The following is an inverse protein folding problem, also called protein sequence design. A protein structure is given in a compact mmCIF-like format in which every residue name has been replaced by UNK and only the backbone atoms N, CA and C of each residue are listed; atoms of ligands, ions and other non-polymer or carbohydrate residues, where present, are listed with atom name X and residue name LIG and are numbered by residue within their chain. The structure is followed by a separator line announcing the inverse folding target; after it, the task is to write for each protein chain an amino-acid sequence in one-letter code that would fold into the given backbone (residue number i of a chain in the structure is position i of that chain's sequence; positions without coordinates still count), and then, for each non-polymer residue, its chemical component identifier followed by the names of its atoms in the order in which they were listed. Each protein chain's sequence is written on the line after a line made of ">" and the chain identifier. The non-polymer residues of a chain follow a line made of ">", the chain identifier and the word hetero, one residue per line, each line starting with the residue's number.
data_IF_463320514408
#
_entry.id   IF_463320514408
#
_cell.length_a   1.000
_cell.length_b   1.000
_cell.length_c   1.000
_cell.angle_alpha   90.00
_cell.angle_beta   90.00
_cell.angle_gamma   90.00
#
_symmetry.space_group_name_H-M   'P 1'
#
loop_
_entity.id
_entity.type
_entity.pdbx_description
1 polymer ?
#
# COMPACT_ATOMS: atom_id res chain seq x y z
N UNK A 1 -61.92 11.39 -13.47
CA UNK A 1 -62.03 11.58 -12.46
C UNK A 1 -60.77 12.25 -11.37
N UNK A 2 -61.19 13.62 -11.21
CA UNK A 2 -59.73 14.46 -10.23
C UNK A 2 -59.36 13.37 -9.82
N UNK A 3 -58.31 13.99 -8.89
CA UNK A 3 -57.82 14.78 -8.10
C UNK A 3 -56.23 14.60 -7.57
N UNK A 4 -55.27 15.28 -6.98
CA UNK A 4 -55.23 16.58 -7.48
C UNK A 4 -53.48 16.94 -7.13
N UNK A 5 -52.89 17.72 -7.46
CA UNK A 5 -51.62 18.01 -7.50
C UNK A 5 -51.19 18.54 -6.15
N UNK A 6 -49.96 18.53 -5.48
CA UNK A 6 -49.32 19.37 -4.97
C UNK A 6 -47.47 19.36 -5.14
N UNK A 7 -46.46 20.36 -5.31
CA UNK A 7 -45.52 20.12 -5.15
C UNK A 7 -45.54 21.23 -3.81
N UNK A 8 -43.79 20.88 -3.42
CA UNK A 8 -43.58 21.83 -2.27
C UNK A 8 -41.74 21.52 -1.90
N UNK A 9 -40.82 22.22 -2.59
CA UNK A 9 -39.62 22.98 -2.02
C UNK A 9 -39.01 21.82 -0.79
N UNK A 10 -37.44 22.31 -0.72
CA UNK A 10 -36.70 21.98 0.28
C UNK A 10 -36.54 22.11 1.39
N UNK A 11 -36.73 21.62 2.41
CA UNK A 11 -36.50 22.25 4.17
C UNK A 11 -35.19 22.41 4.21
N UNK A 12 -34.56 23.62 4.20
CA UNK A 12 -33.50 24.06 4.98
C UNK A 12 -33.37 23.93 6.09
N UNK A 13 -32.85 22.92 7.45
CA UNK A 13 -33.01 23.34 8.41
C UNK A 13 -31.79 24.03 9.19
N UNK A 14 -32.29 24.95 9.80
CA UNK A 14 -31.35 26.14 10.00
C UNK A 14 -31.39 25.86 11.54
N UNK A 15 -30.11 24.98 12.01
CA UNK A 15 -29.89 24.93 13.63
C UNK A 15 -29.37 26.14 14.17
N UNK A 16 -30.33 27.06 14.88
CA UNK A 16 -30.01 27.95 15.53
C UNK A 16 -29.06 27.14 16.62
N UNK A 17 -28.17 27.28 17.07
CA UNK A 17 -27.31 26.79 18.24
C UNK A 17 -27.59 27.97 19.31
N UNK A 18 -28.59 27.61 20.26
CA UNK A 18 -28.94 28.64 21.71
C UNK A 18 -27.62 27.63 22.59
N UNK A 19 -26.75 28.33 23.14
CA UNK A 19 -26.16 28.18 23.88
C UNK A 19 -27.01 27.76 25.43
N UNK A 20 -26.86 26.57 25.48
CA UNK A 20 -26.63 26.65 27.29
C UNK A 20 -27.12 25.41 27.58
N UNK A 21 -26.18 24.49 28.73
CA UNK A 21 -26.01 23.42 29.32
C UNK A 21 -26.91 22.29 30.12
N UNK A 22 -26.89 21.23 30.00
CA UNK A 22 -27.46 20.44 30.94
C UNK A 22 -28.89 19.97 30.39
N UNK A 23 -29.14 19.32 29.45
CA UNK A 23 -30.24 17.96 29.69
C UNK A 23 -30.21 16.89 29.57
N UNK A 24 -30.38 16.06 30.12
CA UNK A 24 -29.94 14.61 30.02
C UNK A 24 -30.93 13.65 29.20
N UNK A 25 -30.35 13.65 27.52
CA UNK A 25 -30.96 12.57 27.43
C UNK A 25 -30.88 11.31 27.50
N UNK A 26 -31.62 10.43 27.66
CA UNK A 26 -31.72 9.19 28.03
C UNK A 26 -32.07 8.56 26.31
N UNK A 27 -30.38 8.28 25.23
CA UNK A 27 -31.45 7.53 24.60
C UNK A 27 -31.93 6.22 24.00
N UNK A 28 -32.49 5.60 23.95
CA UNK A 28 -33.56 4.33 23.71
C UNK A 28 -32.81 3.87 22.42
N UNK A 29 -31.80 2.79 22.68
CA UNK A 29 -31.07 1.83 22.03
C UNK A 29 -32.05 0.75 21.27
N UNK A 30 -32.90 0.96 20.33
CA UNK A 30 -33.13 -0.05 19.69
C UNK A 30 -32.89 -1.01 18.82
N UNK A 31 -33.15 -2.15 19.50
CA UNK A 31 -32.07 -3.51 19.69
C UNK A 31 -32.14 -4.06 18.07
N UNK A 32 -30.70 -3.73 17.48
CA UNK A 32 -30.37 -4.22 16.30
C UNK A 32 -29.40 -5.51 16.63
N UNK A 33 -29.69 -6.25 15.63
CA UNK A 33 -29.17 -7.64 16.36
C UNK A 33 -27.79 -7.91 15.87
N UNK A 34 -27.02 -7.86 17.00
CA UNK A 34 -25.57 -8.42 16.85
C UNK A 34 -25.56 -10.06 16.73
N UNK A 35 -25.11 -10.68 15.22
CA UNK A 35 -24.35 -11.64 15.37
C UNK A 35 -23.58 -11.85 14.39
N UNK A 36 -22.61 -11.50 14.13
CA UNK A 36 -21.98 -12.68 14.04
C UNK A 36 -20.27 -13.22 14.90
N UNK A 37 -20.06 -13.20 15.97
CA UNK A 37 -19.05 -13.72 16.51
C UNK A 37 -17.96 -14.32 15.59
N UNK A 38 -16.84 -13.93 15.01
CA UNK A 38 -15.32 -14.43 15.04
C UNK A 38 -14.47 -14.46 15.83
N UNK A 39 -14.27 -15.63 16.10
CA UNK A 39 -13.37 -16.46 16.81
C UNK A 39 -12.05 -15.77 16.29
N UNK A 40 -11.12 -15.58 17.48
CA UNK A 40 -10.30 -15.08 17.08
C UNK A 40 -8.76 -15.97 16.63
N UNK A 41 -7.93 -15.21 16.81
CA UNK A 41 -5.90 -15.82 16.78
C UNK A 41 -5.63 -16.71 15.09
N UNK A 42 -5.54 -15.99 13.82
CA UNK A 42 -4.00 -15.92 13.58
C UNK A 42 -3.27 -16.96 13.40
N UNK A 43 -3.69 -17.04 11.99
CA UNK A 43 -2.53 -16.97 10.43
C UNK A 43 -2.74 -15.93 9.68
N UNK A 44 -1.71 -15.14 9.40
CA UNK A 44 -1.77 -14.61 8.44
C UNK A 44 -1.86 -15.74 7.03
N UNK A 45 -2.99 -15.59 5.94
CA UNK A 45 -2.86 -16.02 4.82
C UNK A 45 -1.72 -15.75 4.05
N UNK A 46 -0.25 -16.09 4.31
CA UNK A 46 0.48 -16.27 3.00
C UNK A 46 0.04 -16.74 2.16
N UNK A 47 -0.30 -16.35 1.06
CA UNK A 47 -0.49 -16.50 -0.70
C UNK A 47 0.08 -17.54 -0.90
N UNK A 48 -0.06 -18.77 -0.97
CA UNK A 48 0.43 -20.06 -1.45
C UNK A 48 0.46 -20.09 -2.49
N UNK A 49 -0.12 -19.89 -3.46
CA UNK A 49 -0.23 -20.12 -4.48
C UNK A 49 0.60 -18.64 -5.50
N UNK A 50 1.18 -20.07 -6.83
CA UNK A 50 2.03 -19.03 -7.17
C UNK A 50 1.39 -18.80 -8.67
N UNK A 51 1.22 -17.47 -9.28
CA UNK A 51 0.34 -17.16 -10.28
C UNK A 51 1.46 -16.69 -11.36
N UNK A 52 1.85 -16.97 -12.73
CA UNK A 52 2.24 -16.49 -13.91
C UNK A 52 2.07 -15.11 -14.17
N UNK A 53 3.14 -14.20 -14.11
CA UNK A 53 3.60 -12.99 -14.88
C UNK A 53 4.81 -12.97 -15.64
N UNK A 54 4.68 -11.48 -16.09
CA UNK A 54 5.88 -11.40 -17.15
C UNK A 54 7.04 -10.18 -15.70
N UNK A 55 8.21 -10.38 -16.34
CA UNK A 55 8.84 -9.20 -15.80
C UNK A 55 9.94 -8.66 -16.80
N UNK A 56 10.10 -7.26 -16.60
CA UNK A 56 11.68 -6.37 -17.22
C UNK A 56 12.23 -5.93 -15.76
N UNK A 57 12.66 -5.18 -16.54
CA UNK A 57 13.94 -4.19 -15.50
C UNK A 57 13.80 -2.55 -16.31
N UNK A 58 14.20 -1.51 -15.38
CA UNK A 58 14.30 -0.22 -15.75
C UNK A 58 15.12 0.33 -14.81
N UNK A 59 15.58 1.28 -15.14
CA UNK A 59 16.70 2.50 -14.40
C UNK A 59 18.43 2.06 -14.68
N UNK A 60 19.31 1.99 -13.66
CA UNK A 60 20.92 1.72 -13.77
C UNK A 60 20.79 0.61 -13.79
N UNK A 61 21.38 -0.56 -14.02
CA UNK A 61 21.84 -2.20 -14.43
C UNK A 61 22.11 -3.18 -13.11
N UNK A 62 22.56 -1.48 -11.89
CA UNK A 62 22.82 -2.24 -10.72
C UNK A 62 22.38 -1.12 -9.79
N UNK A 63 21.11 -0.55 -10.17
CA UNK A 63 20.33 0.38 -9.44
C UNK A 63 19.35 -0.34 -8.58
N UNK A 64 19.11 0.80 -8.11
CA UNK A 64 17.45 0.44 -7.12
C UNK A 64 16.46 0.93 -7.75
N UNK A 65 16.03 0.97 -9.03
CA UNK A 65 15.17 1.76 -9.97
C UNK A 65 15.22 3.34 -10.00
N UNK A 66 14.04 3.97 -9.65
CA UNK A 66 14.04 5.30 -9.50
C UNK A 66 13.57 5.88 -8.48
N UNK A 67 13.61 6.72 -7.77
CA UNK A 67 13.54 8.05 -6.82
C UNK A 67 12.08 8.79 -6.57
N UNK A 68 11.63 8.79 -8.31
CA UNK A 68 10.94 9.72 -8.92
C UNK A 68 9.13 8.96 -9.12
N UNK A 69 9.38 7.43 -8.31
CA UNK A 69 8.20 6.25 -8.27
C UNK A 69 6.31 6.72 -7.56
N UNK A 70 5.63 6.45 -8.10
CA UNK A 70 4.28 6.57 -7.79
C UNK A 70 4.05 6.53 -6.29
N UNK A 71 4.72 5.57 -5.64
CA UNK A 71 4.59 5.42 -4.18
C UNK A 71 4.99 6.75 -3.15
N UNK A 72 5.94 7.32 -3.73
CA UNK A 72 6.64 8.63 -3.12
C UNK A 72 7.33 8.34 -2.08
N UNK A 73 8.16 7.19 -2.12
CA UNK A 73 9.44 6.41 -1.29
C UNK A 73 10.47 7.19 -1.38
N UNK A 74 10.50 8.03 -2.94
CA UNK A 74 11.83 8.77 -3.04
C UNK A 74 13.59 8.15 -3.05
N UNK A 75 14.08 8.94 -1.86
CA UNK A 75 15.37 8.69 -1.88
C UNK A 75 15.59 7.20 -0.84
N UNK A 76 14.55 6.51 -0.39
CA UNK A 76 14.39 5.12 0.54
C UNK A 76 14.84 4.24 -0.44
N UNK A 77 14.63 4.18 -1.47
CA UNK A 77 14.25 2.89 -2.02
C UNK A 77 15.85 2.62 -2.49
N UNK A 78 16.92 3.30 -2.32
CA UNK A 78 18.53 3.13 -2.39
C UNK A 78 18.67 2.48 -0.92
N UNK A 79 18.10 2.59 0.25
CA UNK A 79 18.26 2.61 1.96
C UNK A 79 17.89 1.05 1.88
N UNK A 80 18.68 0.40 2.59
CA UNK A 80 18.73 -0.62 3.70
C UNK A 80 17.41 -0.96 4.33
N UNK A 81 16.42 -1.72 4.91
CA UNK A 81 16.12 -2.72 3.72
C UNK A 81 15.57 -2.89 1.98
N UNK A 82 15.00 -1.73 1.33
CA UNK A 82 14.25 -1.68 0.49
C UNK A 82 15.39 -1.95 -0.82
N UNK A 83 16.87 -1.10 -0.50
CA UNK A 83 17.74 -1.59 -1.53
C UNK A 83 18.01 -3.05 -2.38
N UNK A 84 18.18 -3.04 -3.44
CA UNK A 84 17.91 -4.24 -4.47
C UNK A 84 16.70 -4.83 -4.20
N UNK A 85 15.41 -4.02 -3.83
CA UNK A 85 14.03 -4.74 -3.92
C UNK A 85 13.22 -4.49 -4.20
N UNK A 86 13.02 -2.91 -5.25
CA UNK A 86 12.24 -2.13 -5.18
C UNK A 86 11.79 -2.90 -6.73
N UNK A 87 10.19 -2.15 -6.92
CA UNK A 87 9.82 -2.23 -8.82
C UNK A 87 8.80 -1.94 -8.72
N UNK A 88 8.49 -1.10 -10.08
CA UNK A 88 6.76 -1.04 -10.69
C UNK A 88 5.99 -2.18 -10.64
N UNK A 89 5.10 -2.51 -10.57
CA UNK A 89 4.07 -3.06 -11.10
C UNK A 89 3.13 -2.69 -12.06
N UNK A 90 2.33 -3.98 -12.53
CA UNK A 90 1.18 -3.30 -13.26
C UNK A 90 -0.31 -2.59 -12.94
N UNK A 91 -0.99 -1.91 -13.39
CA UNK A 91 -2.17 -1.36 -12.77
C UNK A 91 -3.08 -2.43 -12.10
N UNK A 92 -3.25 -3.92 -12.56
CA UNK A 92 -3.48 -4.93 -11.83
C UNK A 92 -3.05 -5.31 -10.16
N UNK A 93 -1.92 -4.44 -9.55
CA UNK A 93 -1.39 -5.53 -8.82
C UNK A 93 -1.33 -3.28 -7.88
N UNK A 94 -0.70 -2.64 -8.63
CA UNK A 94 -0.40 -1.45 -8.24
C UNK A 94 -1.97 -1.11 -7.85
N UNK A 95 -2.61 -0.90 -8.43
CA UNK A 95 -4.69 -0.46 -8.20
C UNK A 95 -4.75 0.49 -7.21
N UNK A 96 -4.22 1.52 -8.28
CA UNK A 96 -4.40 3.06 -8.00
C UNK A 96 -3.72 4.08 -6.87
N UNK A 97 -2.94 2.60 -5.95
CA UNK A 97 -1.85 3.13 -4.97
C UNK A 97 -2.13 2.31 -3.93
N UNK A 98 -3.15 1.80 -3.81
CA UNK A 98 -3.13 0.25 -3.19
C UNK A 98 -2.30 -0.47 -2.60
N UNK A 99 -1.70 -0.94 -3.66
CA UNK A 99 -0.58 -1.84 -3.77
C UNK A 99 0.37 -0.94 -3.67
N UNK A 100 0.46 0.46 -3.22
CA UNK A 100 2.65 1.14 -3.09
C UNK A 100 2.44 -0.34 -1.16
N UNK A 101 3.95 0.15 -1.43
CA UNK A 101 4.68 -0.57 0.27
C UNK A 101 4.10 -2.43 0.25
N UNK A 102 3.53 -3.20 -0.49
CA UNK A 102 3.05 -4.89 -1.17
C UNK A 102 4.47 -5.19 -1.47
N UNK A 103 4.63 -6.73 -0.71
CA UNK A 103 5.78 -7.46 -1.06
C UNK A 103 5.32 -8.52 -1.49
N UNK A 104 5.55 -9.19 -2.51
CA UNK A 104 5.55 -10.22 -3.68
C UNK A 104 7.30 -10.83 -3.92
N UNK A 105 7.00 -12.53 -3.40
CA UNK A 105 8.04 -13.19 -4.43
C UNK A 105 8.31 -13.43 -5.54
N UNK A 106 9.16 -12.93 -6.38
CA UNK A 106 9.35 -13.06 -7.90
C UNK A 106 10.21 -14.02 -8.17
N UNK A 107 10.21 -15.08 -9.14
CA UNK A 107 11.08 -16.08 -9.32
C UNK A 107 10.95 -16.64 -10.74
N UNK A 108 12.36 -16.04 -11.50
CA UNK A 108 12.47 -16.52 -12.94
C UNK A 108 12.04 -17.89 -13.18
N UNK A 109 11.79 -18.67 -14.53
CA UNK A 109 11.35 -19.56 -14.71
C UNK A 109 12.68 -20.33 -16.08
N UNK A 110 13.48 -19.36 -16.67
CA UNK A 110 14.94 -19.82 -17.77
C UNK A 110 15.58 -20.72 -16.53
N UNK A 111 15.77 -22.10 -17.10
CA UNK A 111 16.12 -22.71 -16.33
C UNK A 111 17.85 -22.35 -16.47
N UNK A 112 18.25 -21.89 -17.93
CA UNK A 112 19.95 -21.68 -18.39
C UNK A 112 20.74 -20.51 -17.01
N UNK A 113 19.84 -19.65 -16.71
CA UNK A 113 20.31 -18.36 -16.22
C UNK A 113 20.00 -18.06 -14.80
N UNK A 114 18.53 -18.52 -14.48
CA UNK A 114 17.53 -18.43 -13.38
C UNK A 114 17.89 -18.71 -12.43
N UNK A 115 18.05 -18.76 -11.15
CA UNK A 115 18.36 -19.37 -9.63
C UNK A 115 17.62 -19.83 -9.16
N UNK A 116 17.21 -20.58 -8.53
CA UNK A 116 16.20 -21.61 -7.66
C UNK A 116 15.36 -20.87 -7.03
N UNK A 117 16.17 -19.53 -6.21
CA UNK A 117 15.28 -18.71 -5.51
C UNK A 117 14.48 -17.67 -5.82
N UNK A 118 13.29 -17.41 -5.20
CA UNK A 118 12.47 -16.15 -5.52
C UNK A 118 13.23 -15.04 -4.90
N UNK A 119 12.87 -13.95 -5.27
CA UNK A 119 13.54 -12.61 -4.57
C UNK A 119 12.45 -12.08 -4.58
N UNK A 120 12.27 -11.28 -2.99
CA UNK A 120 11.56 -10.18 -2.84
C UNK A 120 11.40 -9.19 -3.73
N UNK A 121 10.15 -8.60 -3.79
CA UNK A 121 10.26 -7.15 -4.71
C UNK A 121 9.25 -6.31 -3.44
N UNK A 122 9.04 -5.25 -3.66
CA UNK A 122 8.77 -4.15 -2.30
C UNK A 122 7.91 -3.10 -4.14
N UNK A 123 6.88 -2.81 -4.00
CA UNK A 123 6.06 -2.02 -4.78
C UNK A 123 6.54 -0.45 -4.61
N UNK A 124 7.00 -0.03 -4.53
CA UNK A 124 7.80 1.45 -5.07
C UNK A 124 7.39 2.07 -5.85
N UNK A 125 6.90 2.12 -7.18
CA UNK A 125 6.48 2.50 -8.65
C UNK A 125 5.29 1.78 -8.89
N UNK A 126 4.68 2.35 -10.29
CA UNK A 126 3.82 1.84 -11.09
C UNK A 126 4.28 1.57 -12.54
N UNK A 127 4.03 1.12 -13.21
CA UNK A 127 4.11 0.51 -14.63
C UNK A 127 2.79 0.95 -15.00
N UNK A 128 3.07 2.19 -15.88
CA UNK A 128 1.62 2.35 -16.42
C UNK A 128 1.29 1.74 -17.33
N UNK A 129 -0.39 1.64 -17.52
CA UNK A 129 -1.04 0.25 -18.30
C UNK A 129 -0.48 0.59 -19.95
N UNK A 130 0.33 0.54 -20.57
CA UNK A 130 0.49 0.56 -21.91
C UNK A 130 1.37 -0.48 -22.16
N UNK A 131 1.63 -1.23 -23.41
CA UNK A 131 2.33 -1.79 -23.71
C UNK A 131 2.13 -3.41 -22.38
N UNK A 132 3.76 -3.53 -21.87
CA UNK A 132 3.92 -5.01 -21.01
C UNK A 132 2.84 -4.92 -20.19
N UNK A 133 2.46 -3.93 -19.23
CA UNK A 133 2.00 -3.10 -18.37
C UNK A 133 0.23 -2.82 -18.81
N UNK A 134 -0.15 -3.20 -19.58
CA UNK A 134 -1.57 -2.97 -20.07
C UNK A 134 -2.15 -4.09 -20.71
N UNK A 135 -3.66 -4.19 -20.84
CA UNK A 135 -4.58 -5.16 -21.03
C UNK A 135 -4.77 -6.15 -20.06
N UNK A 136 -4.44 -5.50 -18.69
CA UNK A 136 -5.04 -6.32 -17.99
C UNK A 136 -3.99 -7.87 -17.55
N UNK A 137 -2.40 -7.18 -17.62
CA UNK A 137 -1.66 -8.69 -18.00
C UNK A 137 -0.91 -8.45 -16.23
N UNK A 138 -0.41 -9.34 -15.53
CA UNK A 138 0.69 -9.24 -14.33
C UNK A 138 1.59 -8.80 -15.15
N UNK A 139 2.20 -7.82 -14.34
CA UNK A 139 4.23 -7.13 -15.10
C UNK A 139 4.63 -7.01 -13.79
N UNK A 140 5.79 -7.36 -13.31
CA UNK A 140 6.48 -6.46 -12.89
C UNK A 140 7.76 -5.81 -13.86
N UNK A 141 7.96 -4.43 -13.67
CA UNK A 141 9.07 -3.91 -14.32
C UNK A 141 10.35 -3.47 -13.02
N UNK A 142 10.98 -4.51 -12.84
CA UNK A 142 12.12 -4.38 -11.51
C UNK A 142 13.24 -3.28 -11.51
N UNK A 143 13.44 -2.75 -10.36
CA UNK A 143 15.05 -2.29 -10.45
C UNK A 143 16.07 -3.11 -10.95
N UNK A 144 16.97 -2.90 -11.57
CA UNK A 144 18.09 -3.15 -12.05
C UNK A 144 18.90 -4.37 -11.47
N UNK A 145 19.08 -3.93 -10.00
CA UNK A 145 19.52 -4.94 -9.01
C UNK A 145 18.72 -5.97 -8.69
N UNK A 146 17.33 -5.69 -8.74
CA UNK A 146 16.15 -6.86 -7.90
C UNK A 146 16.27 -7.77 -9.29
N UNK A 147 16.38 -7.50 -10.42
CA UNK A 147 16.25 -8.28 -11.28
C UNK A 147 17.13 -9.27 -12.01
N UNK A 148 18.02 -8.47 -12.14
CA UNK A 148 19.74 -9.13 -11.68
C UNK A 148 20.09 -10.60 -10.53
N UNK A 149 19.74 -10.51 -9.28
CA UNK A 149 18.87 -11.02 -8.05
C UNK A 149 18.25 -12.32 -8.24
N UNK A 150 17.67 -12.35 -9.39
CA UNK A 150 17.11 -13.28 -9.84
C UNK A 150 18.48 -14.36 -11.04
N UNK A 151 18.90 -14.08 -11.16
CA UNK A 151 19.94 -14.91 -12.15
C UNK A 151 20.88 -16.03 -10.79
N UNK A 152 21.24 -16.88 -11.57
CA UNK A 152 22.56 -17.61 -10.51
C UNK A 152 23.76 -16.15 -10.25
N UNK A 153 24.24 -16.52 -9.36
CA UNK A 153 25.32 -15.65 -9.21
C UNK A 153 26.52 -15.12 -10.21
N UNK A 154 26.72 -14.35 -11.00
CA UNK A 154 27.58 -13.97 -11.46
C UNK A 154 26.70 -13.38 -12.96
N UNK A 155 25.57 -14.28 -12.92
CA UNK A 155 24.81 -13.84 -14.22
C UNK A 155 24.17 -12.80 -14.47
N UNK A 156 23.69 -12.15 -13.55
CA UNK A 156 22.71 -10.88 -13.65
C UNK A 156 22.79 -9.74 -15.03
N UNK A 157 24.11 -9.57 -15.41
CA UNK A 157 24.44 -8.87 -16.62
C UNK A 157 23.59 -9.61 -17.21
N UNK A 158 24.14 -11.06 -17.69
CA UNK A 158 23.19 -11.97 -19.27
C UNK A 158 21.60 -12.24 -18.81
N UNK A 159 21.28 -12.09 -17.68
CA UNK A 159 20.07 -11.99 -17.54
C UNK A 159 18.94 -10.90 -18.01
N UNK A 160 19.78 -10.11 -17.55
CA UNK A 160 19.14 -8.21 -18.09
C UNK A 160 19.34 -8.16 -19.88
N UNK A 161 20.08 -8.93 -20.44
CA UNK A 161 20.30 -9.07 -21.88
C UNK A 161 19.16 -9.88 -22.25
N UNK A 162 18.21 -10.66 -21.43
CA UNK A 162 17.20 -11.20 -22.16
C UNK A 162 15.97 -9.75 -21.90
N UNK A 163 15.99 -9.09 -21.45
CA UNK A 163 15.15 -7.79 -21.33
C UNK A 163 13.69 -8.00 -20.22
N UNK A 164 13.16 -9.27 -21.38
CA UNK A 164 11.64 -9.51 -21.13
C UNK A 164 11.75 -11.42 -20.29
N UNK A 165 11.20 -11.53 -19.21
CA UNK A 165 11.46 -12.75 -19.19
C UNK A 165 9.76 -12.98 -18.43
N UNK A 166 9.52 -14.77 -18.46
CA UNK A 166 8.41 -15.32 -17.72
C UNK A 166 9.09 -15.29 -16.52
N UNK A 167 8.23 -15.37 -15.49
CA UNK A 167 8.22 -15.41 -13.99
C UNK A 167 6.99 -15.98 -13.37
N UNK A 168 7.04 -16.42 -12.27
CA UNK A 168 6.17 -16.11 -11.63
C UNK A 168 6.03 -15.66 -10.04
N UNK A 169 4.94 -15.20 -9.24
CA UNK A 169 4.92 -14.66 -8.16
C UNK A 169 3.80 -14.63 -7.12
N UNK A 170 3.53 -14.54 -6.16
CA UNK A 170 2.86 -14.42 -5.22
C UNK A 170 3.15 -13.59 -4.44
N UNK A 171 2.20 -13.18 -3.55
CA UNK A 171 2.08 -12.54 -2.37
C UNK A 171 2.89 -12.37 -1.21
N UNK A 172 3.70 -12.04 -0.46
CA UNK A 172 4.42 -12.86 1.01
C UNK A 172 4.57 -11.53 1.75
N UNK A 173 4.68 -11.57 3.18
CA UNK A 173 5.26 -10.32 4.40
C UNK A 173 5.99 -9.74 4.03
N UNK A 174 5.80 -8.68 3.90
CA UNK A 174 7.49 -7.63 4.03
C UNK A 174 7.64 -8.17 5.66
N UNK A 175 9.25 -7.57 5.30
CA UNK A 175 9.87 -7.78 6.42
C UNK A 175 11.28 -6.46 6.23
N UNK A 176 11.28 -5.52 7.15
CA UNK A 176 11.84 -4.30 7.90
C UNK A 176 12.39 -4.14 8.84
N UNK A 177 13.75 -5.49 9.15
CA UNK A 177 14.05 -5.73 10.32
C UNK A 177 14.85 -4.68 10.77
N UNK A 178 15.01 -4.55 12.48
CA UNK A 178 15.22 -3.55 12.97
C UNK A 178 14.64 -2.38 12.18
N UNK A 179 13.60 -1.51 12.03
CA UNK A 179 12.43 -1.04 11.36
C UNK A 179 11.32 -0.95 12.33
N UNK A 180 10.73 0.26 12.31
CA UNK A 180 9.34 0.67 12.74
C UNK A 180 8.91 0.93 12.00
N UNK A 181 7.61 0.83 12.19
CA UNK A 181 6.71 1.55 11.04
C UNK A 181 6.92 3.51 11.16
N UNK A 182 7.22 3.90 10.11
CA UNK A 182 7.23 5.21 10.04
C UNK A 182 6.64 6.09 9.56
N UNK A 183 6.40 7.49 10.11
CA UNK A 183 4.96 8.41 9.24
C UNK A 183 6.35 10.14 9.07
N UNK A 184 5.88 9.60 7.53
CA UNK A 184 6.81 11.07 6.97
C UNK A 184 6.01 12.05 6.69
N UNK A 185 5.98 13.03 7.14
CA UNK A 185 5.47 14.27 6.78
C UNK A 185 5.52 14.86 5.34
N UNK A 186 4.90 14.55 4.06
CA UNK A 186 5.14 14.99 3.25
C UNK A 186 5.31 16.68 2.78
N UNK A 187 6.39 17.21 1.49
CA UNK A 187 6.41 18.29 2.20
C UNK A 187 5.22 19.15 1.20
N UNK A 188 5.18 20.43 1.48
CA UNK A 188 3.84 21.09 0.89
C UNK A 188 2.73 20.59 2.49
N UNK A 189 2.56 19.95 3.45
CA UNK A 189 1.82 19.80 4.25
C UNK A 189 1.74 21.31 5.18
N UNK A 190 0.31 21.86 5.40
CA UNK A 190 0.08 22.90 6.22
C UNK A 190 -0.13 22.33 7.57
N UNK A 191 -1.04 23.74 8.10
CA UNK A 191 -1.98 23.42 9.29
C UNK A 191 -3.03 22.99 8.81
N UNK A 192 -3.72 23.56 7.55
CA UNK A 192 -5.10 22.95 6.74
C UNK A 192 -4.91 22.06 5.45
N UNK A 193 -3.66 21.30 5.50
CA UNK A 193 -3.64 20.23 5.03
C UNK A 193 -2.93 18.84 5.19
N UNK A 194 -2.78 18.10 5.43
CA UNK A 194 -1.81 17.18 5.73
C UNK A 194 -1.76 15.76 5.15
N UNK A 195 -0.13 15.84 4.11
CA UNK A 195 0.07 14.71 3.16
C UNK A 195 1.19 13.61 3.99
N UNK A 196 0.71 12.33 4.17
CA UNK A 196 1.72 11.50 4.93
C UNK A 196 1.92 10.23 3.88
N UNK A 197 3.54 9.79 4.39
CA UNK A 197 3.81 8.65 3.53
C UNK A 197 4.26 7.73 5.04
N UNK A 198 3.71 6.80 4.49
CA UNK A 198 3.78 5.57 5.67
C UNK A 198 5.14 4.39 4.97
N UNK A 199 6.05 4.38 5.54
CA UNK A 199 6.99 3.49 5.39
C UNK A 199 7.24 2.62 6.43
N UNK A 200 7.88 1.37 5.96
CA UNK A 200 8.50 0.05 6.36
C UNK A 200 7.51 -0.38 7.21
N UNK A 201 5.95 -0.46 6.49
CA UNK A 201 5.20 -1.13 7.14
C UNK A 201 5.10 -2.68 6.88
N UNK A 202 5.49 -3.92 8.54
CA UNK A 202 5.57 -4.92 8.23
C UNK A 202 4.33 -6.08 7.52
N UNK A 203 4.98 -7.19 7.65
CA UNK A 203 3.05 -7.49 7.48
C UNK A 203 2.68 -7.56 5.59
N UNK A 204 1.45 -7.46 5.76
CA UNK A 204 1.01 -7.30 4.47
C UNK A 204 1.55 -6.37 3.41
N UNK A 205 2.13 -4.77 4.01
CA UNK A 205 2.91 -4.16 3.49
C UNK A 205 2.13 -2.66 3.11
N UNK A 206 0.92 -3.22 2.25
CA UNK A 206 -0.16 -1.91 1.78
C UNK A 206 -1.17 -1.91 3.27
N UNK A 207 -1.96 -0.50 3.00
CA UNK A 207 -2.50 0.25 4.12
C UNK A 207 -3.92 0.40 3.64
N UNK A 208 -4.49 -0.60 4.45
CA UNK A 208 -6.07 -0.79 4.08
C UNK A 208 -6.71 0.76 4.61
N UNK A 209 -6.62 1.29 5.59
CA UNK A 209 -7.12 2.73 6.47
C UNK A 209 -6.19 2.90 7.40
N UNK A 210 -6.32 4.93 7.19
CA UNK A 210 -6.09 5.40 8.00
C UNK A 210 -6.33 6.45 8.83
N UNK A 211 -6.46 6.73 9.94
CA UNK A 211 -7.59 7.73 10.74
C UNK A 211 -6.58 8.47 11.81
N UNK A 212 -6.92 10.00 11.96
CA UNK A 212 -6.51 10.32 12.64
C UNK A 212 -7.39 11.17 13.78
N UNK A 213 -6.56 11.20 14.60
CA UNK A 213 -7.76 11.27 16.13
C UNK A 213 -6.72 12.70 16.66
N UNK A 214 -7.31 14.33 16.68
CA UNK A 214 -6.81 15.22 17.43
C UNK A 214 -7.18 15.11 18.98
N UNK A 215 -5.82 15.54 19.72
CA UNK A 215 -5.65 15.18 21.26
C UNK A 215 -6.17 16.58 22.09
N UNK A 216 -7.23 17.46 22.60
CA UNK A 216 -7.24 18.50 23.08
C UNK A 216 -5.86 18.77 23.82
N UNK A 217 -5.23 19.94 23.92
CA UNK A 217 -4.16 20.50 24.71
C UNK A 217 -4.34 20.76 26.05
N UNK A 218 -5.76 20.91 26.16
CA UNK A 218 -5.95 20.99 28.13
C UNK A 218 -5.71 19.86 29.00
N UNK A 219 -5.72 18.44 27.99
CA UNK A 219 -4.96 17.40 28.79
C UNK A 219 -3.83 17.14 28.95
N UNK A 220 -3.03 18.45 28.36
CA UNK A 220 -1.54 17.41 27.91
C UNK A 220 -0.71 18.66 29.05
N UNK A 221 -0.98 19.00 29.98
CA UNK A 221 -0.03 19.04 30.97
C UNK A 221 0.47 18.11 32.00
N UNK A 222 0.22 16.67 31.16
CA UNK A 222 0.64 15.49 31.70
C UNK A 222 0.44 14.06 30.29
N UNK A 223 1.91 14.14 29.51
CA UNK A 223 2.12 12.82 28.75
C UNK A 223 1.28 12.58 27.63
N UNK A 224 2.47 12.46 26.74
CA UNK A 224 2.18 11.42 25.47
C UNK A 224 1.27 12.10 24.57
N UNK A 225 1.23 12.53 22.83
CA UNK A 225 0.61 12.17 22.19
C UNK A 225 0.28 10.63 21.58
N UNK A 226 -0.39 9.88 21.70
CA UNK A 226 -0.30 8.37 20.86
C UNK A 226 -1.40 8.76 19.92
N UNK A 227 -0.75 8.33 18.51
CA UNK A 227 -0.84 8.16 17.25
C UNK A 227 -1.48 6.55 17.62
N UNK A 228 -2.94 6.26 17.50
CA UNK A 228 -3.30 4.78 17.04
C UNK A 228 -3.64 5.07 15.87
N UNK A 229 -3.01 4.50 15.01
CA UNK A 229 -3.25 4.16 13.69
C UNK A 229 -3.34 2.25 13.90
N UNK A 230 -4.69 2.37 13.08
CA UNK A 230 -5.36 0.98 13.39
C UNK A 230 -5.17 0.45 12.04
N UNK A 231 -3.74 -0.27 11.47
CA UNK A 231 -3.38 -0.23 10.36
C UNK A 231 -4.03 -2.41 10.61
N UNK A 232 -5.59 -1.78 9.65
CA UNK A 232 -5.99 -3.28 9.13
C UNK A 232 -6.36 -4.18 8.24
#
# INVERSE_FOLDING_TARGET
>A
MASSRAAAGPFALCILLLASPAVSATFLFDGGKSAAKSKGKGKEAVDVEWRPATATWYGEAEGDGSTGGACGYGTLVDVVPMKARVGSVSPVLFKGGEGCGACYKVRCLDHGICSRRAVTVIVTDECPGGGLCGGGNTHFDLSGAAFSRMAVAGAGAHLRDRGQLKVIYRRTACKYGGKNIAFHVNEGSTSFWLSLLVEFEDGEGDIGSMQLKQVPILFLSSLFTLVHCLIS
#
